data_IF_059754327156
#
_entry.id   IF_059754327156
#
_cell.length_a   1.000
_cell.length_b   1.000
_cell.length_c   1.000
_cell.angle_alpha   90.00
_cell.angle_beta   90.00
_cell.angle_gamma   90.00
#
_symmetry.space_group_name_H-M   'P 1'
#
loop_
_entity.id
_entity.type
_entity.pdbx_description
1 polymer ?
#
# COMPACT_ATOMS: atom_id res chain seq x y z
N UNK A 1 -1.75 -13.20 31.41
CA UNK A 1 -1.31 -11.64 30.90
C UNK A 1 -2.22 -10.93 30.45
N UNK A 2 -3.07 -9.59 30.14
CA UNK A 2 -3.46 -9.34 29.58
C UNK A 2 -3.22 -8.28 28.23
N UNK A 3 -3.31 -9.08 27.00
CA UNK A 3 -2.45 -8.86 26.11
C UNK A 3 -2.86 -7.07 25.61
N UNK A 4 -3.63 -6.49 26.03
CA UNK A 4 -3.92 -4.78 25.99
C UNK A 4 -3.65 -3.90 26.99
N UNK A 5 -2.96 -4.61 28.39
CA UNK A 5 -3.03 -3.80 29.95
C UNK A 5 -2.30 -2.24 28.90
N UNK A 6 -1.80 -2.11 27.85
CA UNK A 6 -0.95 -0.95 27.61
C UNK A 6 -1.37 -0.44 26.67
N UNK A 7 -2.70 -0.39 25.85
CA UNK A 7 -3.21 0.31 24.72
C UNK A 7 -4.54 0.76 25.46
N UNK A 8 -5.04 1.95 24.97
CA UNK A 8 -6.41 2.81 25.12
C UNK A 8 -7.69 1.69 25.05
N UNK A 9 -8.95 1.78 25.49
CA UNK A 9 -9.64 1.02 25.17
C UNK A 9 -10.37 1.38 23.44
N UNK A 10 -10.09 2.07 23.47
CA UNK A 10 -10.65 2.77 22.13
C UNK A 10 -9.70 1.91 20.90
N UNK A 11 -8.53 2.01 21.38
CA UNK A 11 -7.45 1.02 20.58
C UNK A 11 -7.71 -0.51 20.52
N UNK A 12 -7.98 -0.70 21.48
CA UNK A 12 -8.13 -2.28 22.22
C UNK A 12 -9.38 -2.51 20.98
N UNK A 13 -10.54 -1.81 21.09
CA UNK A 13 -12.15 -2.28 20.51
C UNK A 13 -11.02 -2.05 18.83
N UNK A 14 -10.73 -1.26 18.38
CA UNK A 14 -10.24 -0.80 16.82
C UNK A 14 -9.38 -2.13 16.56
N UNK A 15 -8.89 -2.52 17.36
CA UNK A 15 -7.80 -3.94 16.91
C UNK A 15 -8.72 -4.70 17.25
N UNK A 16 -9.97 -5.01 18.18
CA UNK A 16 -10.22 -6.54 18.28
C UNK A 16 -11.50 -6.60 17.21
N UNK A 17 -11.76 -5.64 15.96
CA UNK A 17 -12.72 -5.32 15.33
C UNK A 17 -11.72 -5.35 14.02
N UNK A 18 -10.70 -5.14 13.68
CA UNK A 18 -10.06 -5.74 12.63
C UNK A 18 -9.87 -7.33 12.26
N UNK A 19 -11.16 -7.73 11.92
CA UNK A 19 -10.96 -9.12 11.30
C UNK A 19 -12.17 -9.53 10.31
N UNK A 20 -12.52 -10.58 9.74
CA UNK A 20 -12.99 -11.16 8.89
C UNK A 20 -14.79 -12.03 9.70
N UNK A 21 -14.33 -12.91 10.91
CA UNK A 21 -15.12 -13.42 11.40
C UNK A 21 -14.64 -13.50 13.28
N UNK A 22 -15.94 -14.05 13.63
CA UNK A 22 -16.02 -13.83 15.00
C UNK A 22 -16.17 -15.25 15.63
N UNK A 23 -15.44 -15.24 16.86
CA UNK A 23 -15.99 -16.47 17.77
C UNK A 23 -16.68 -15.75 18.88
N UNK A 24 -17.71 -16.52 19.88
CA UNK A 24 -18.25 -16.21 20.63
C UNK A 24 -17.57 -15.66 21.59
N UNK A 25 -16.78 -16.14 21.79
CA UNK A 25 -15.62 -15.24 23.27
C UNK A 25 -15.05 -14.06 22.58
N UNK A 26 -14.79 -14.23 21.59
CA UNK A 26 -14.48 -12.50 20.74
C UNK A 26 -15.32 -11.46 20.66
N UNK A 27 -16.95 -11.91 20.46
CA UNK A 27 -17.65 -11.23 20.57
C UNK A 27 -18.26 -10.83 21.95
N UNK A 28 -18.37 -11.63 22.81
CA UNK A 28 -18.52 -11.12 24.27
C UNK A 28 -17.37 -9.83 24.87
N UNK A 29 -16.11 -10.38 24.00
CA UNK A 29 -14.96 -9.31 24.61
C UNK A 29 -15.29 -8.37 23.65
N UNK A 30 -15.58 -7.89 22.65
CA UNK A 30 -16.21 -6.79 22.28
C UNK A 30 -17.27 -5.73 22.65
N UNK A 31 -18.27 -6.44 23.31
CA UNK A 31 -19.29 -5.88 23.77
C UNK A 31 -18.87 -5.49 25.44
N UNK A 32 -17.73 -5.98 25.91
CA UNK A 32 -17.12 -5.45 27.15
C UNK A 32 -16.56 -4.37 26.66
N UNK A 33 -15.67 -4.42 25.72
CA UNK A 33 -14.80 -3.04 25.69
C UNK A 33 -15.37 -1.92 25.13
N UNK A 34 -16.50 -2.13 24.19
CA UNK A 34 -17.78 -0.93 23.71
C UNK A 34 -18.29 -0.39 25.24
N UNK A 35 -18.41 -1.02 26.32
CA UNK A 35 -18.99 -0.39 27.39
C UNK A 35 -17.24 0.37 27.85
N UNK A 36 -16.56 -0.09 27.81
CA UNK A 36 -15.52 0.49 28.35
C UNK A 36 -14.57 1.76 28.05
N UNK A 37 -15.02 2.22 26.46
CA UNK A 37 -14.45 3.22 25.87
C UNK A 37 -15.27 4.78 26.48
N UNK A 38 -14.46 5.33 26.85
CA UNK A 38 -14.73 6.89 27.49
C UNK A 38 -14.85 7.77 26.20
N UNK A 39 -14.29 7.74 24.63
CA UNK A 39 -14.69 8.73 24.00
C UNK A 39 -14.84 8.02 22.58
N UNK A 40 -16.01 8.34 22.67
CA UNK A 40 -16.35 7.63 21.11
C UNK A 40 -16.25 8.30 19.82
N UNK A 41 -16.27 9.95 20.12
CA UNK A 41 -15.57 10.65 19.30
C UNK A 41 -13.85 9.87 18.54
N UNK A 42 -13.33 10.05 19.53
CA UNK A 42 -11.74 9.41 19.29
C UNK A 42 -11.85 8.12 18.85
N UNK A 43 -12.40 6.85 19.13
CA UNK A 43 -13.23 5.64 18.46
C UNK A 43 -13.29 5.98 16.86
N UNK A 44 -14.26 6.37 16.64
CA UNK A 44 -14.63 7.12 15.48
C UNK A 44 -13.87 7.80 14.20
N UNK A 45 -13.14 8.77 15.11
CA UNK A 45 -11.95 9.64 14.38
C UNK A 45 -10.76 8.42 14.10
N UNK A 46 -10.33 7.29 15.07
CA UNK A 46 -9.18 6.30 14.53
C UNK A 46 -9.72 5.59 13.71
N UNK A 47 -10.62 5.07 13.30
CA UNK A 47 -11.23 4.07 12.93
C UNK A 47 -11.08 4.80 11.30
N UNK A 48 -11.40 6.06 11.13
CA UNK A 48 -11.47 6.70 9.80
C UNK A 48 -10.26 6.98 9.76
N UNK A 49 -8.98 7.46 10.14
CA UNK A 49 -7.74 7.84 9.77
C UNK A 49 -7.19 6.83 10.04
N UNK A 50 -7.40 5.12 10.36
CA UNK A 50 -6.83 4.41 10.38
C UNK A 50 -7.17 3.59 9.07
N UNK A 51 -8.21 3.86 7.93
CA UNK A 51 -8.90 3.29 6.81
C UNK A 51 -9.51 2.18 7.30
N UNK A 52 -9.83 1.90 8.17
CA UNK A 52 -11.20 0.42 8.67
C UNK A 52 -12.59 0.75 9.13
N UNK A 53 -12.98 1.79 8.90
CA UNK A 53 -14.42 2.47 9.36
C UNK A 53 -15.24 1.69 8.75
N UNK A 54 -14.82 1.26 7.83
CA UNK A 54 -16.29 0.41 6.62
C UNK A 54 -15.90 -0.96 7.60
N UNK A 55 -15.08 -1.89 7.37
CA UNK A 55 -14.47 -3.12 8.81
C UNK A 55 -15.27 -2.90 9.78
N UNK A 56 -15.31 -1.76 10.46
CA UNK A 56 -15.63 -1.58 11.87
C UNK A 56 -17.11 -1.66 11.94
N UNK A 57 -17.57 -1.02 11.17
CA UNK A 57 -19.33 -0.73 11.00
C UNK A 57 -19.69 -2.30 10.98
N UNK A 58 -19.46 -2.67 10.33
CA UNK A 58 -19.86 -4.07 9.36
C UNK A 58 -19.49 -5.33 10.85
N UNK A 59 -18.50 -4.84 11.51
CA UNK A 59 -18.13 -6.79 12.63
C UNK A 59 -19.00 -5.72 13.68
N UNK A 60 -19.07 -4.13 13.95
CA UNK A 60 -20.09 -3.87 14.93
C UNK A 60 -21.35 -4.31 14.64
N UNK A 61 -22.01 -3.93 13.45
CA UNK A 61 -23.58 -5.16 13.29
C UNK A 61 -23.44 -6.94 13.87
N UNK A 62 -22.55 -7.55 13.03
CA UNK A 62 -22.20 -8.42 13.08
C UNK A 62 -22.49 -8.87 14.60
N UNK A 63 -21.31 -8.22 15.48
CA UNK A 63 -21.42 -8.70 16.60
C UNK A 63 -22.27 -8.10 17.54
N UNK A 64 -23.30 -7.55 16.88
CA UNK A 64 -23.95 -7.04 18.01
C UNK A 64 -23.85 -5.54 18.93
N UNK A 65 -22.30 -5.17 18.96
CA UNK A 65 -22.16 -4.42 19.34
C UNK A 65 -22.90 -3.02 19.07
N UNK A 66 -23.16 -2.59 18.07
CA UNK A 66 -23.33 -1.19 17.45
C UNK A 66 -24.45 -0.80 17.85
N UNK A 67 -25.10 -1.90 18.88
CA UNK A 67 -26.19 -1.34 19.64
C UNK A 67 -26.39 -0.93 21.14
N UNK A 68 -24.64 -0.69 21.54
CA UNK A 68 -24.56 -0.04 22.54
C UNK A 68 -23.83 1.39 22.36
N UNK A 69 -23.64 1.82 21.20
CA UNK A 69 -23.18 2.95 20.53
C UNK A 69 -24.19 4.06 20.16
N UNK A 70 -24.31 5.43 20.34
CA UNK A 70 -25.21 5.92 19.70
C UNK A 70 -25.33 6.06 17.99
N UNK A 71 -26.78 6.53 18.22
CA UNK A 71 -27.65 6.23 16.79
C UNK A 71 -26.85 6.92 15.74
N UNK A 72 -26.66 8.00 16.06
CA UNK A 72 -26.04 8.91 15.13
C UNK A 72 -24.54 8.46 14.41
N UNK A 73 -23.67 8.10 15.57
CA UNK A 73 -22.70 7.33 15.18
C UNK A 73 -22.39 6.17 14.49
N UNK A 74 -23.15 5.77 14.62
CA UNK A 74 -23.80 4.15 13.79
C UNK A 74 -24.44 4.50 12.44
N UNK A 75 -24.95 5.55 12.11
CA UNK A 75 -25.30 6.71 11.16
C UNK A 75 -23.91 7.26 10.03
N UNK A 76 -23.21 7.33 10.78
CA UNK A 76 -22.12 8.14 10.53
C UNK A 76 -21.22 6.83 10.06
N UNK A 77 -21.12 5.67 10.48
CA UNK A 77 -20.34 4.64 10.03
C UNK A 77 -21.06 3.80 9.13
N UNK A 78 -22.13 4.19 9.16
CA UNK A 78 -22.95 3.52 7.94
C UNK A 78 -23.08 3.82 6.59
N UNK A 79 -22.85 5.66 6.78
CA UNK A 79 -22.80 6.13 5.70
C UNK A 79 -21.43 6.30 5.36
N UNK A 80 -20.25 5.91 5.71
CA UNK A 80 -18.94 5.93 5.22
C UNK A 80 -18.79 4.72 4.86
N UNK A 81 -19.31 3.41 5.20
CA UNK A 81 -19.46 2.20 4.45
C UNK A 81 -19.79 2.48 3.28
N UNK A 82 -21.42 2.87 3.35
CA UNK A 82 -21.60 3.38 1.87
C UNK A 82 -20.36 3.86 0.84
N UNK A 83 -19.51 5.06 1.18
CA UNK A 83 -18.66 5.54 0.57
C UNK A 83 -17.86 4.57 0.34
N UNK A 84 -17.24 3.34 0.69
CA UNK A 84 -15.99 2.75 0.64
C UNK A 84 -16.82 1.48 -0.18
N UNK A 85 -18.06 1.66 -0.70
CA UNK A 85 -18.95 0.46 -1.18
C UNK A 85 -18.91 1.41 -2.68
N UNK A 86 -19.59 2.21 -2.94
CA UNK A 86 -19.44 3.08 -3.73
C UNK A 86 -17.82 3.65 -4.59
N UNK A 87 -17.26 4.10 -3.95
CA UNK A 87 -16.18 3.67 -4.78
C UNK A 87 -15.24 2.46 -5.00
N UNK A 88 -15.22 1.54 -4.44
CA UNK A 88 -14.68 0.25 -4.58
C UNK A 88 -15.56 -0.18 -6.09
N UNK A 89 -16.86 0.07 -6.04
CA UNK A 89 -17.40 -0.32 -7.52
C UNK A 89 -17.13 0.44 -8.32
N UNK A 90 -16.63 2.02 -8.11
CA UNK A 90 -16.31 2.58 -9.15
C UNK A 90 -14.88 1.97 -9.43
N UNK A 91 -13.90 1.89 -8.62
CA UNK A 91 -12.56 1.12 -8.79
C UNK A 91 -12.73 -0.05 -10.47
N UNK A 92 -14.13 -1.37 -9.72
CA UNK A 92 -13.97 -1.94 -10.33
C UNK A 92 -14.76 -1.53 -12.11
N UNK A 93 -15.21 -0.81 -12.14
CA UNK A 93 -15.85 -0.50 -13.32
C UNK A 93 -14.73 0.03 -14.13
N UNK A 94 -13.46 0.55 -13.63
CA UNK A 94 -12.66 0.98 -14.49
C UNK A 94 -11.10 0.20 -14.71
N UNK A 95 -11.19 -1.16 -13.64
CA UNK A 95 -10.26 -2.11 -13.74
C UNK A 95 -11.08 -3.47 -14.62
N UNK A 96 -12.12 -3.33 -14.91
CA UNK A 96 -12.93 -3.96 -15.98
C UNK A 96 -12.30 -3.40 -16.96
N UNK A 97 -12.37 -2.20 -17.64
CA UNK A 97 -12.05 -1.84 -18.88
C UNK A 97 -10.73 -1.97 -19.24
N UNK A 98 -9.93 -1.61 -18.31
CA UNK A 98 -8.84 -1.91 -17.94
C UNK A 98 -7.78 -3.92 -18.89
N UNK A 99 -8.79 -4.51 -17.86
CA UNK A 99 -8.54 -6.12 -18.32
C UNK A 99 -9.24 -6.73 -19.81
N UNK A 100 -10.60 -5.61 -20.36
CA UNK A 100 -10.93 -6.07 -21.95
C UNK A 100 -9.85 -5.24 -22.73
N UNK A 101 -8.91 -4.13 -22.47
CA UNK A 101 -8.07 -3.81 -23.57
C UNK A 101 -6.99 -4.65 -23.30
N UNK A 102 -6.21 -4.83 -22.50
CA UNK A 102 -4.86 -6.12 -22.03
C UNK A 102 -5.62 -7.27 -22.72
N UNK A 103 -6.20 -7.52 -22.44
CA UNK A 103 -6.80 -9.24 -23.01
C UNK A 103 -7.17 -9.19 -24.30
N UNK A 104 -7.50 -7.97 -25.33
CA UNK A 104 -7.34 -7.96 -26.96
C UNK A 104 -6.07 -8.12 -27.78
N UNK A 105 -4.71 -7.82 -26.26
CA UNK A 105 -3.28 -8.25 -26.75
C UNK A 105 -2.93 -9.00 -25.77
N UNK A 106 -3.24 -9.49 -25.22
CA UNK A 106 -2.31 -10.78 -24.44
C UNK A 106 -1.51 -10.31 -23.43
N UNK A 107 -1.57 -8.79 -22.69
CA UNK A 107 -0.92 -8.66 -21.69
C UNK A 107 -1.28 -9.57 -20.35
N UNK A 108 -0.27 -9.95 -19.60
CA UNK A 108 -0.83 -10.77 -18.14
C UNK A 108 -0.63 -9.52 -17.30
N UNK A 109 -2.16 -9.42 -16.56
CA UNK A 109 -2.24 -8.42 -15.36
C UNK A 109 -2.39 -9.12 -13.91
N UNK A 110 -1.46 -8.71 -13.09
CA UNK A 110 -1.33 -9.08 -11.67
C UNK A 110 -2.16 -7.91 -10.91
N UNK A 111 -3.23 -8.36 -10.63
CA UNK A 111 -3.87 -7.31 -9.37
C UNK A 111 -2.39 -7.29 -8.22
N UNK A 112 -2.77 -6.24 -7.53
CA UNK A 112 -1.66 -5.90 -6.44
C UNK A 112 -2.39 -5.21 -5.30
N UNK A 113 -2.09 -4.82 -4.39
CA UNK A 113 -2.53 -4.36 -3.07
C UNK A 113 -4.00 -4.79 -2.93
N UNK A 114 -5.06 -2.88 -2.76
CA UNK A 114 -5.73 -3.07 -2.63
C UNK A 114 -6.67 -4.13 -2.92
N UNK A 115 -7.09 -4.20 -4.18
CA UNK A 115 -7.50 -4.89 -5.25
C UNK A 115 -7.37 -6.22 -5.22
N UNK A 116 -6.33 -6.74 -5.21
CA UNK A 116 -5.75 -7.86 -5.16
C UNK A 116 -6.62 -8.42 -3.77
N UNK A 117 -6.56 -7.99 -2.76
CA UNK A 117 -6.93 -8.12 -0.99
C UNK A 117 -8.83 -8.18 -1.28
N UNK A 118 -8.90 -7.31 -1.65
CA UNK A 118 -10.59 -7.00 -1.64
C UNK A 118 -10.89 -8.49 -2.42
N UNK A 119 -10.84 -8.55 -3.50
CA UNK A 119 -11.14 -9.84 -4.21
C UNK A 119 -10.82 -11.37 -3.33
N UNK A 120 -9.61 -11.39 -3.02
CA UNK A 120 -8.90 -12.57 -2.52
C UNK A 120 -9.10 -12.92 -1.13
N UNK A 121 -9.30 -12.14 -0.30
CA UNK A 121 -9.58 -11.59 1.36
C UNK A 121 -10.69 -11.38 1.78
N UNK A 122 -11.27 -10.45 1.34
CA UNK A 122 -12.43 -9.31 2.14
C UNK A 122 -13.76 -9.72 1.23
N UNK A 123 -13.69 -10.71 -0.04
CA UNK A 123 -15.01 -10.99 -0.44
C UNK A 123 -15.44 -9.76 -1.09
N UNK A 124 -14.92 -8.91 -1.91
CA UNK A 124 -15.52 -7.94 -2.88
C UNK A 124 -16.79 -6.99 -2.38
N UNK A 125 -16.75 -6.88 -0.77
CA UNK A 125 -17.82 -6.29 0.16
C UNK A 125 -17.37 -4.60 0.47
N UNK A 126 -16.67 -3.97 -0.29
CA UNK A 126 -16.30 -2.59 0.54
C UNK A 126 -15.84 -2.08 1.80
N UNK A 127 -15.57 -3.80 2.41
CA UNK A 127 -14.82 -3.56 3.60
C UNK A 127 -13.67 -2.98 3.78
N UNK A 128 -12.78 -3.47 2.70
CA UNK A 128 -11.72 -2.46 2.63
C UNK A 128 -11.53 -0.95 1.87
N UNK A 129 -11.24 -0.28 2.26
CA UNK A 129 -10.76 0.98 1.26
C UNK A 129 -10.06 1.19 0.43
N UNK A 130 -10.34 1.33 -0.84
CA UNK A 130 -9.56 1.78 -2.18
C UNK A 130 -9.47 2.75 -2.51
N UNK A 131 -8.36 3.86 -3.01
CA UNK A 131 -8.42 4.64 -3.44
C UNK A 131 -7.37 4.90 -5.16
N UNK A 132 -7.03 3.68 -5.15
CA UNK A 132 -6.18 3.99 -6.54
C UNK A 132 -6.13 2.06 -6.91
N UNK A 133 -5.56 2.01 -8.19
CA UNK A 133 -5.49 0.59 -9.09
C UNK A 133 -4.62 0.00 -8.81
N UNK A 134 -3.48 -0.64 -9.03
CA UNK A 134 -2.14 -1.13 -8.67
C UNK A 134 -2.44 -2.50 -9.82
N UNK A 135 -1.25 -2.49 -10.33
CA UNK A 135 -1.36 -4.08 -11.43
C UNK A 135 -0.04 -3.95 -11.95
N UNK A 136 0.28 -5.36 -11.95
CA UNK A 136 1.51 -5.70 -12.21
C UNK A 136 1.41 -5.91 -13.45
N UNK A 137 2.43 -5.75 -14.68
CA UNK A 137 2.46 -5.97 -15.86
C UNK A 137 4.02 -7.02 -15.90
N UNK A 138 4.09 -7.63 -16.75
CA UNK A 138 5.53 -8.05 -17.56
C UNK A 138 6.31 -6.59 -18.08
N UNK A 139 7.69 -6.71 -17.28
CA UNK A 139 8.56 -4.74 -18.12
C UNK A 139 8.44 -5.04 -19.19
N UNK A 140 8.49 -6.20 -19.89
CA UNK A 140 8.77 -5.74 -21.62
C UNK A 140 7.18 -5.22 -22.07
N UNK A 141 6.36 -5.56 -21.65
CA UNK A 141 5.01 -5.25 -22.09
C UNK A 141 4.31 -3.80 -21.78
N UNK A 142 4.84 -2.76 -20.31
CA UNK A 142 5.06 -1.90 -19.80
C UNK A 142 4.54 -0.85 -20.40
N UNK A 143 5.16 -0.48 -21.60
CA UNK A 143 5.26 0.44 -22.30
C UNK A 143 4.11 0.50 -22.91
N UNK A 144 4.00 -0.52 -23.64
CA UNK A 144 2.70 -1.22 -24.76
C UNK A 144 1.44 -0.73 -23.77
N UNK A 145 1.29 -1.17 -22.74
CA UNK A 145 0.12 -1.04 -21.59
C UNK A 145 -0.22 0.25 -21.34
N UNK A 146 0.81 0.82 -20.66
CA UNK A 146 0.44 2.67 -21.03
C UNK A 146 -0.29 3.37 -22.09
N UNK A 147 0.61 2.78 -23.30
CA UNK A 147 -0.14 3.15 -24.50
C UNK A 147 -1.49 2.95 -25.01
N UNK A 148 -1.86 2.01 -24.37
CA UNK A 148 -2.73 1.06 -24.84
C UNK A 148 -3.91 2.29 -23.75
N UNK A 149 -3.83 2.11 -22.20
CA UNK A 149 -4.38 3.10 -22.28
C UNK A 149 -4.44 4.35 -22.41
N UNK A 150 -3.69 5.00 -22.82
CA UNK A 150 -3.75 6.00 -23.41
C UNK A 150 -4.08 6.57 -24.38
N UNK A 151 -4.18 5.81 -25.33
CA UNK A 151 -5.23 5.81 -26.40
C UNK A 151 -6.53 5.73 -26.50
N UNK A 152 -7.27 4.78 -24.85
CA UNK A 152 -8.56 4.90 -24.60
C UNK A 152 -8.91 5.84 -23.89
N UNK A 153 -8.76 6.96 -23.36
CA UNK A 153 -8.85 8.15 -23.07
C UNK A 153 -8.36 8.14 -21.48
N UNK A 154 -7.34 7.30 -20.69
CA UNK A 154 -7.02 7.74 -19.82
C UNK A 154 -5.83 8.93 -20.01
N UNK A 155 -5.21 9.64 -18.99
CA UNK A 155 -5.03 10.83 -18.86
C UNK A 155 -3.64 10.93 -18.33
N UNK A 156 -2.50 10.95 -18.48
CA UNK A 156 -0.88 10.54 -17.55
C UNK A 156 -0.92 11.81 -16.82
N UNK A 157 -0.19 11.38 -15.71
CA UNK A 157 -0.03 13.15 -14.79
C UNK A 157 1.29 13.19 -15.56
N UNK A 158 1.23 14.55 -15.34
CA UNK A 158 2.43 15.47 -15.97
C UNK A 158 3.65 15.07 -15.30
N UNK A 159 4.84 14.13 -15.89
CA UNK A 159 5.88 14.15 -15.80
C UNK A 159 7.34 15.22 -15.64
N UNK A 160 8.11 15.14 -14.94
CA UNK A 160 9.14 16.17 -15.03
C UNK A 160 9.25 16.62 -16.02
N UNK A 161 10.14 15.46 -16.89
CA UNK A 161 10.93 16.04 -18.20
C UNK A 161 10.14 14.82 -19.58
N UNK A 162 10.47 15.49 -20.92
CA UNK A 162 10.03 14.22 -22.10
C UNK A 162 11.17 13.24 -21.54
N UNK A 163 12.20 13.65 -21.67
CA UNK A 163 13.50 12.77 -21.64
C UNK A 163 12.91 11.36 -20.66
N UNK A 164 12.34 11.66 -19.52
CA UNK A 164 12.14 10.39 -18.22
C UNK A 164 10.88 8.74 -19.52
N UNK A 165 10.47 9.51 -20.06
CA UNK A 165 9.96 8.48 -21.30
C UNK A 165 11.06 7.66 -21.95
N UNK A 166 12.29 7.93 -22.03
CA UNK A 166 13.10 6.91 -22.49
C UNK A 166 13.63 5.81 -21.51
N UNK A 167 13.58 6.19 -20.24
CA UNK A 167 14.17 5.75 -18.75
C UNK A 167 12.72 5.31 -18.67
N UNK A 168 11.64 5.14 -18.86
CA UNK A 168 10.30 4.98 -17.33
C UNK A 168 10.46 3.03 -17.22
N UNK A 169 10.89 2.00 -18.05
CA UNK A 169 11.10 0.94 -17.78
C UNK A 169 11.94 0.66 -16.72
N UNK A 170 12.69 1.42 -16.65
CA UNK A 170 14.15 1.27 -16.03
C UNK A 170 14.42 2.36 -14.52
N UNK A 171 13.43 3.04 -14.21
CA UNK A 171 13.00 3.76 -13.35
C UNK A 171 12.17 3.80 -12.48
N UNK A 172 12.11 3.93 -11.25
CA UNK A 172 11.09 3.64 -10.24
C UNK A 172 10.25 1.75 -10.08
N UNK A 173 9.24 1.80 -9.65
CA UNK A 173 8.94 0.61 -9.56
C UNK A 173 7.53 0.41 -10.46
N UNK A 174 6.78 1.45 -10.43
CA UNK A 174 5.66 1.56 -11.82
C UNK A 174 5.62 3.05 -12.40
N UNK A 175 4.98 2.71 -13.87
CA UNK A 175 4.96 4.04 -14.51
C UNK A 175 4.01 5.17 -13.85
N UNK A 176 4.39 6.69 -14.74
CA UNK A 176 3.70 7.56 -14.28
C UNK A 176 2.06 7.21 -14.13
N UNK A 177 1.26 8.09 -13.20
CA UNK A 177 -0.02 7.31 -12.78
C UNK A 177 -0.84 7.66 -14.10
N UNK A 178 -2.01 6.92 -14.43
CA UNK A 178 -2.65 7.31 -15.46
C UNK A 178 -4.12 7.27 -15.21
N UNK A 179 -4.56 8.67 -15.03
CA UNK A 179 -5.98 8.64 -14.38
C UNK A 179 -7.12 8.49 -15.60
N UNK A 180 -8.80 7.76 -15.29
CA UNK A 180 -9.91 8.32 -16.05
C UNK A 180 -11.10 8.34 -14.93
N UNK A 181 -11.76 9.37 -15.07
CA UNK A 181 -13.15 9.35 -13.97
C UNK A 181 -12.48 9.55 -12.82
N UNK A 182 -11.44 10.21 -12.55
CA UNK A 182 -10.74 10.65 -11.11
C UNK A 182 -10.31 8.93 -10.23
N UNK A 183 -10.15 7.91 -10.80
CA UNK A 183 -9.67 6.80 -10.63
C UNK A 183 -8.09 6.71 -11.07
N UNK A 184 -6.96 6.53 -10.35
CA UNK A 184 -5.73 6.30 -10.21
C UNK A 184 -5.58 4.70 -10.79
N UNK A 185 -4.63 4.97 -11.63
CA UNK A 185 -3.96 3.55 -12.18
C UNK A 185 -2.64 3.59 -12.27
N UNK A 186 -2.00 2.41 -11.32
CA UNK A 186 -0.69 2.59 -11.56
C UNK A 186 0.32 1.19 -12.25
N UNK A 187 0.68 1.96 -13.22
CA UNK A 187 1.41 0.08 -13.96
C UNK A 187 2.69 -0.25 -13.42
N UNK A 188 3.02 -0.99 -12.76
CA UNK A 188 3.71 -1.20 -11.81
C UNK A 188 4.47 -2.46 -13.28
N UNK A 189 6.07 -2.60 -12.79
CA UNK A 189 6.77 -3.17 -13.78
C UNK A 189 7.98 -3.96 -12.50
N UNK A 190 7.54 -3.93 -11.78
CA UNK A 190 8.09 -4.22 -10.77
C UNK A 190 7.53 -3.90 -9.04
N UNK A 191 7.89 -4.69 -7.97
CA UNK A 191 7.36 -5.05 -6.84
C UNK A 191 8.12 -3.77 -6.06
N UNK A 192 9.19 -3.62 -6.25
CA UNK A 192 10.21 -2.46 -5.24
C UNK A 192 11.08 -1.62 -6.14
N UNK A 193 11.26 -0.57 -5.58
CA UNK A 193 12.01 0.65 -6.56
C UNK A 193 13.56 0.16 -5.80
N UNK A 194 15.00 -0.63 -6.73
CA UNK A 194 15.59 -0.92 -6.72
C UNK A 194 16.51 -1.98 -6.93
N UNK A 195 17.07 -2.92 -6.93
CA UNK A 195 17.60 -3.84 -7.14
C UNK A 195 16.52 -4.73 -7.48
N UNK A 196 16.57 -5.83 -8.90
CA UNK A 196 15.38 -6.42 -9.07
C UNK A 196 15.59 -7.92 -8.45
N UNK A 197 14.59 -7.84 -8.03
CA UNK A 197 14.64 -9.28 -7.09
C UNK A 197 13.66 -10.36 -7.42
N UNK A 198 14.04 -12.03 -7.48
CA UNK A 198 12.78 -12.53 -7.91
C UNK A 198 11.97 -12.74 -7.62
N UNK A 199 11.74 -11.95 -6.38
CA UNK A 199 10.25 -11.58 -6.08
C UNK A 199 9.26 -11.00 -7.09
N UNK A 200 9.55 -10.68 -7.55
CA UNK A 200 8.69 -9.75 -9.12
C UNK A 200 8.41 -10.93 -9.98
N UNK A 201 9.46 -11.78 -10.11
CA UNK A 201 9.31 -12.58 -11.42
C UNK A 201 8.17 -13.77 -11.41
N UNK A 202 8.67 -14.35 -9.49
CA UNK A 202 7.71 -15.47 -8.99
C UNK A 202 5.96 -14.95 -8.67
N UNK A 203 6.17 -13.56 -8.80
CA UNK A 203 4.60 -12.71 -8.43
C UNK A 203 4.23 -12.76 -9.92
N UNK A 204 4.61 -12.99 -11.48
CA UNK A 204 4.17 -12.84 -12.51
C UNK A 204 4.12 -14.11 -12.45
N UNK A 205 4.78 -15.20 -12.57
CA UNK A 205 5.04 -16.58 -13.03
C UNK A 205 3.72 -17.25 -12.23
N UNK A 206 3.82 -17.18 -10.61
CA UNK A 206 2.93 -17.98 -9.85
C UNK A 206 1.50 -16.94 -9.89
N UNK A 207 1.47 -16.23 -10.22
CA UNK A 207 -0.10 -15.59 -10.22
C UNK A 207 -1.14 -17.02 -10.51
N UNK A 208 -2.21 -16.68 -10.37
CA UNK A 208 -3.07 -18.17 -10.80
C UNK A 208 -4.46 -17.01 -11.36
N UNK A 209 -5.00 -17.32 -12.30
CA UNK A 209 -6.08 -16.94 -13.53
C UNK A 209 -7.42 -16.58 -12.31
N UNK A 210 -8.02 -15.56 -12.13
CA UNK A 210 -9.45 -15.10 -11.68
C UNK A 210 -10.09 -14.94 -12.42
N UNK A 211 -11.45 -15.37 -12.76
CA UNK A 211 -12.31 -14.95 -13.70
C UNK A 211 -13.17 -13.87 -12.85
N UNK A 212 -13.14 -12.70 -13.79
CA UNK A 212 -13.16 -11.63 -12.68
C UNK A 212 -14.59 -10.98 -14.32
N UNK A 213 -16.24 -10.72 -13.96
CA UNK A 213 -17.13 -10.35 -14.93
C UNK A 213 -16.25 -10.53 -16.65
N UNK A 214 -16.25 -9.92 -17.34
CA UNK A 214 -16.18 -10.34 -18.80
C UNK A 214 -14.34 -10.35 -19.07
N UNK A 215 -13.51 -10.01 -17.92
CA UNK A 215 -12.20 -10.23 -17.92
C UNK A 215 -11.39 -11.08 -17.23
N UNK A 216 -10.25 -11.64 -17.67
CA UNK A 216 -8.94 -12.30 -17.01
C UNK A 216 -8.31 -11.55 -16.26
N UNK A 217 -8.02 -11.50 -15.08
CA UNK A 217 -7.27 -11.26 -14.04
C UNK A 217 -5.98 -12.42 -12.98
N UNK A 218 -5.26 -12.11 -12.84
CA UNK A 218 -4.50 -12.76 -12.15
C UNK A 218 -4.01 -11.89 -10.72
N UNK A 219 -4.46 -13.44 -9.72
CA UNK A 219 -4.27 -12.95 -8.36
C UNK A 219 -2.98 -13.79 -8.09
N UNK A 220 -2.05 -12.80 -7.05
CA UNK A 220 -0.68 -12.99 -6.75
C UNK A 220 -0.88 -14.40 -5.96
N UNK A 221 0.00 -15.48 -5.89
CA UNK A 221 0.79 -16.40 -5.32
C UNK A 221 1.00 -15.53 -3.72
N UNK A 222 0.46 -16.39 -2.79
CA UNK A 222 -0.23 -15.91 -1.49
C UNK A 222 1.21 -15.74 -0.64
N UNK A 223 2.15 -16.35 -0.66
CA UNK A 223 4.11 -16.17 0.13
C UNK A 223 4.39 -14.88 -0.45
N UNK A 224 4.68 -14.43 -2.03
CA UNK A 224 5.07 -13.35 -2.30
C UNK A 224 4.40 -12.15 -2.21
N UNK A 225 2.82 -12.41 -2.28
CA UNK A 225 2.04 -11.56 -2.30
C UNK A 225 2.14 -10.95 -0.29
N UNK A 226 2.45 -11.98 0.13
CA UNK A 226 2.60 -11.24 1.93
C UNK A 226 3.99 -10.20 1.89
N UNK A 227 4.76 -11.11 1.25
CA UNK A 227 6.28 -10.32 1.75
C UNK A 227 6.32 -9.37 1.04
N UNK A 228 5.78 -8.45 -0.17
CA UNK A 228 5.30 -7.99 -0.79
C UNK A 228 4.45 -6.69 0.29
N UNK A 229 3.47 -6.85 0.75
CA UNK A 229 2.18 -6.34 1.82
C UNK A 229 3.38 -5.98 3.18
N UNK A 230 4.30 -6.89 3.41
CA UNK A 230 5.31 -6.48 4.57
C UNK A 230 6.09 -5.14 4.34
N UNK A 231 7.05 -5.48 2.93
CA UNK A 231 7.71 -4.34 2.85
C UNK A 231 6.84 -3.18 2.56
N UNK A 232 5.70 -3.30 2.12
CA UNK A 232 4.62 -1.99 1.75
C UNK A 232 3.85 -1.17 3.01
N UNK A 233 3.83 -1.96 4.07
CA UNK A 233 3.67 -1.58 5.42
C UNK A 233 4.71 -1.12 5.65
N UNK A 234 6.09 -1.52 5.63
CA UNK A 234 7.39 -0.81 6.55
C UNK A 234 7.48 0.40 5.58
N UNK A 235 7.47 0.91 4.12
CA UNK A 235 7.28 1.82 3.78
C UNK A 235 6.76 3.21 4.12
N UNK A 236 5.53 2.73 4.33
CA UNK A 236 4.36 3.73 5.16
C UNK A 236 4.79 4.31 6.45
N UNK A 237 4.99 3.13 7.47
CA UNK A 237 5.44 3.48 8.62
C UNK A 237 7.15 4.36 8.68
N UNK A 238 7.83 4.17 7.66
CA UNK A 238 8.68 5.22 7.41
C UNK A 238 8.44 6.75 7.06
N UNK A 239 6.69 6.99 5.89
CA UNK A 239 6.55 8.14 5.91
C UNK A 239 5.86 8.35 6.31
N UNK A 240 5.75 7.83 7.49
CA UNK A 240 4.67 8.30 8.69
C UNK A 240 3.17 8.19 8.07
N UNK A 241 3.09 7.77 6.92
CA UNK A 241 1.76 7.31 6.44
C UNK A 241 0.83 5.89 6.48
N UNK A 242 1.64 5.26 7.62
CA UNK A 242 1.06 4.26 8.03
C UNK A 242 -0.34 4.14 8.83
N UNK A 243 -1.45 3.00 8.19
CA UNK A 243 -2.71 2.91 8.90
C UNK A 243 -3.14 1.25 9.36
N UNK A 244 -3.98 0.89 9.81
CA UNK A 244 -4.47 0.18 10.87
C UNK A 244 -4.90 -0.99 9.59
N UNK A 245 -4.56 -0.48 8.83
CA UNK A 245 -5.82 -1.56 7.56
C UNK A 245 -4.69 -2.48 7.07
N UNK A 246 -3.38 -1.81 6.84
CA UNK A 246 -2.04 -2.51 6.14
C UNK A 246 -2.18 -3.55 7.28
N UNK A 247 -1.87 -3.51 8.56
CA UNK A 247 -1.88 -4.37 9.85
C UNK A 247 -2.81 -5.39 9.43
N UNK A 248 -4.68 -4.79 9.15
CA UNK A 248 -5.61 -5.88 9.21
C UNK A 248 -5.32 -6.62 8.13
N UNK A 249 -4.84 -5.99 6.63
CA UNK A 249 -4.27 -6.67 5.49
C UNK A 249 -3.87 -8.13 6.18
N UNK A 250 -2.42 -7.57 6.69
CA UNK A 250 -1.39 -9.25 6.95
C UNK A 250 -2.31 -9.67 7.98
N UNK A 251 -2.83 -9.42 8.92
CA UNK A 251 -3.73 -10.53 9.92
C UNK A 251 -4.85 -11.19 9.00
N UNK A 252 -5.11 -10.62 8.07
CA UNK A 252 -6.87 -11.27 7.71
C UNK A 252 -5.83 -12.06 6.91
N UNK A 253 -4.98 -12.22 5.97
CA UNK A 253 -4.20 -13.35 5.30
C UNK A 253 -3.53 -14.33 6.13
N UNK A 254 -2.92 -13.94 7.50
CA UNK A 254 -2.82 -15.32 8.60
C UNK A 254 -3.44 -16.00 9.19
N UNK A 255 -5.02 -15.23 9.11
CA UNK A 255 -6.08 -15.81 9.53
C UNK A 255 -6.38 -16.99 8.57
N UNK A 256 -6.93 -16.16 7.10
CA UNK A 256 -6.95 -17.69 6.28
C UNK A 256 -6.20 -18.27 5.51
N UNK A 257 -4.58 -18.56 5.83
CA UNK A 257 -3.72 -19.38 5.27
C UNK A 257 -2.97 -20.33 6.46
N UNK A 258 -3.30 -19.42 7.31
CA UNK A 258 -2.45 -20.24 8.55
C UNK A 258 -1.29 -20.80 8.61
N UNK A 259 -0.85 -21.93 8.74
CA UNK A 259 0.25 -22.48 8.56
C UNK A 259 0.60 -22.53 7.14
N UNK A 260 -0.16 -23.06 6.16
CA UNK A 260 0.45 -22.84 4.78
C UNK A 260 1.19 -21.46 4.60
N UNK A 261 0.88 -20.29 5.45
CA UNK A 261 1.77 -19.17 4.58
C UNK A 261 3.13 -19.19 5.73
N UNK A 262 2.82 -19.74 7.61
CA UNK A 262 3.62 -19.19 8.43
C UNK A 262 4.59 -20.59 7.96
N UNK A 263 5.60 -20.75 7.50
CA UNK A 263 6.68 -21.65 7.06
C UNK A 263 7.98 -21.31 7.51
N UNK A 264 8.86 -21.89 7.24
CA UNK A 264 9.86 -21.76 7.82
C UNK A 264 10.70 -21.33 6.03
N UNK A 265 9.84 -21.72 4.71
CA UNK A 265 10.00 -21.09 3.33
C UNK A 265 10.03 -19.91 3.42
N UNK A 266 8.94 -19.02 4.05
CA UNK A 266 8.85 -17.73 3.91
C UNK A 266 9.96 -17.01 4.78
N UNK A 267 10.08 -17.57 5.87
CA UNK A 267 11.39 -16.58 6.29
C UNK A 267 12.81 -17.09 5.37
N UNK A 268 12.94 -17.86 4.59
CA UNK A 268 14.05 -18.74 3.54
C UNK A 268 14.11 -16.97 2.44
N UNK A 269 12.83 -16.98 2.39
CA UNK A 269 12.50 -16.10 0.80
C UNK A 269 12.39 -14.54 1.59
N UNK A 270 12.14 -14.11 3.01
CA UNK A 270 12.11 -12.71 3.21
C UNK A 270 13.84 -12.61 3.51
N UNK A 271 14.35 -13.70 3.94
CA UNK A 271 16.09 -13.51 4.30
C UNK A 271 16.57 -12.91 2.60
N UNK A 272 15.94 -14.07 1.81
CA UNK A 272 16.69 -13.85 0.14
C UNK A 272 16.59 -12.27 -0.25
N UNK A 273 15.00 -11.48 -0.07
CA UNK A 273 14.10 -10.30 -0.27
C UNK A 273 14.93 -9.42 0.90
N UNK A 274 15.64 -9.60 1.73
CA UNK A 274 16.47 -8.66 2.85
C UNK A 274 15.05 -7.98 3.41
N UNK A 275 14.37 -8.61 3.75
CA UNK A 275 12.59 -8.88 4.32
C UNK A 275 12.80 -9.82 5.63
N UNK A 276 13.65 -9.99 6.52
CA UNK A 276 13.61 -10.99 7.59
C UNK A 276 12.92 -10.27 9.24
N UNK A 277 13.85 -8.97 9.35
CA UNK A 277 13.74 -8.20 10.54
C UNK A 277 12.51 -7.61 10.39
N UNK A 278 11.81 -7.27 9.06
CA UNK A 278 10.54 -6.64 8.82
C UNK A 278 9.28 -7.61 8.96
N UNK A 279 9.69 -8.94 8.70
CA UNK A 279 8.46 -9.73 8.48
C UNK A 279 8.52 -10.12 10.09
N UNK A 280 9.71 -10.60 10.77
CA UNK A 280 9.84 -10.90 12.41
C UNK A 280 8.62 -9.92 13.34
N UNK A 281 9.25 -8.74 12.80
CA UNK A 281 8.64 -7.42 13.35
C UNK A 281 6.91 -7.37 13.29
N UNK A 282 6.21 -7.63 11.97
CA UNK A 282 4.85 -7.75 12.06
C UNK A 282 4.07 -9.07 12.18
N UNK A 283 5.30 -9.94 12.37
CA UNK A 283 4.55 -11.71 12.63
C UNK A 283 4.63 -11.32 14.49
N UNK A 284 5.48 -10.63 15.01
CA UNK A 284 5.39 -10.52 16.43
C UNK A 284 4.33 -9.57 16.78
N UNK A 285 4.43 -8.53 16.06
CA UNK A 285 2.88 -7.41 16.56
C UNK A 285 1.72 -8.30 16.10
N UNK A 286 1.34 -8.95 15.65
CA UNK A 286 0.23 -9.90 15.02
C UNK A 286 -0.23 -10.84 16.13
N UNK A 287 1.20 -11.45 16.49
CA UNK A 287 0.48 -12.34 17.56
C UNK A 287 0.46 -11.44 18.66
N UNK A 288 1.38 -10.73 19.19
CA UNK A 288 1.12 -9.61 20.44
C UNK A 288 -0.20 -9.11 20.42
N UNK A 289 -1.10 -8.24 19.25
CA UNK A 289 -2.10 -7.59 19.14
C UNK A 289 -3.19 -8.53 19.02
N UNK A 290 -3.41 -9.37 18.05
CA UNK A 290 -4.35 -10.15 17.39
C UNK A 290 -4.22 -11.71 17.74
N UNK A 291 -3.50 -12.25 18.56
CA UNK A 291 -3.25 -13.43 18.71
C UNK A 291 -3.19 -14.88 17.69
N UNK A 292 -2.46 -14.19 16.74
CA UNK A 292 -2.15 -15.65 15.92
C UNK A 292 -1.20 -16.39 16.59
N UNK A 293 -1.40 -18.04 15.93
CA UNK A 293 -0.86 -19.07 16.54
C UNK A 293 0.66 -18.78 15.67
N UNK A 294 1.64 -19.23 16.26
CA UNK A 294 2.71 -19.25 15.46
C UNK A 294 3.70 -20.16 15.97
N UNK A 295 4.11 -20.98 15.09
CA UNK A 295 4.46 -22.74 15.56
C UNK A 295 6.04 -22.25 16.21
N UNK A 296 6.79 -22.50 17.46
CA UNK A 296 7.21 -22.44 18.00
C UNK A 296 8.98 -22.28 17.49
N UNK A 297 8.83 -23.28 16.68
CA UNK A 297 10.35 -22.96 15.86
C UNK A 297 10.94 -21.69 15.43
N UNK A 298 9.41 -21.20 14.48
CA UNK A 298 9.73 -19.65 14.19
C UNK A 298 9.30 -18.45 15.23
N UNK A 299 8.73 -19.23 16.31
CA UNK A 299 8.52 -18.08 17.31
C UNK A 299 10.05 -17.03 17.97
N UNK A 300 11.21 -18.39 18.11
CA UNK A 300 12.52 -18.34 17.88
C UNK A 300 12.98 -16.93 17.25
N UNK A 301 13.03 -17.39 16.43
CA UNK A 301 13.49 -16.72 14.70
C UNK A 301 12.99 -15.03 14.99
N UNK A 302 11.21 -14.85 15.06
CA UNK A 302 10.76 -13.89 15.56
C UNK A 302 11.26 -13.09 16.43
N UNK A 303 11.27 -13.41 17.50
CA UNK A 303 12.25 -12.80 18.88
C UNK A 303 13.17 -12.17 18.80
N UNK A 304 14.05 -13.44 18.04
CA UNK A 304 15.32 -13.02 17.71
C UNK A 304 15.89 -11.96 17.24
N UNK A 305 15.34 -11.56 15.69
CA UNK A 305 15.02 -10.37 14.91
C UNK A 305 14.30 -9.31 14.86
N UNK A 306 13.21 -9.46 15.78
CA UNK A 306 12.45 -8.55 16.09
C UNK A 306 12.99 -7.26 16.91
N UNK A 307 13.44 -6.05 16.51
CA UNK A 307 13.52 -4.90 17.01
C UNK A 307 12.82 -4.84 18.55
N UNK A 308 13.98 -4.28 19.39
CA UNK A 308 13.17 -4.16 21.15
C UNK A 308 12.59 -2.64 21.33
N UNK A 309 12.49 -1.64 20.19
CA UNK A 309 11.45 -0.68 20.11
C UNK A 309 10.12 -1.47 19.36
N UNK A 310 9.60 -2.40 18.92
CA UNK A 310 8.70 -2.60 17.88
C UNK A 310 7.40 -2.53 18.67
N UNK A 311 6.92 -2.68 19.76
CA UNK A 311 6.06 -2.46 20.64
C UNK A 311 5.22 -1.09 21.25
N UNK A 312 6.57 -0.05 21.09
CA UNK A 312 6.51 1.46 21.46
C UNK A 312 6.01 2.23 20.17
N UNK A 313 6.61 1.93 19.27
CA UNK A 313 6.65 2.37 18.06
C UNK A 313 5.36 1.95 17.06
N UNK A 314 4.56 0.67 17.55
CA UNK A 314 2.76 0.72 17.09
C UNK A 314 2.19 1.30 18.18
N UNK A 315 2.30 1.23 19.41
CA UNK A 315 1.49 2.00 20.50
C UNK A 315 1.43 3.48 19.33
N UNK A 316 2.47 4.06 19.34
CA UNK A 316 2.57 5.46 18.79
C UNK A 316 1.73 6.02 17.83
N UNK A 317 1.72 4.72 16.96
CA UNK A 317 0.65 4.90 15.74
C UNK A 317 -0.34 4.58 15.82
N UNK A 318 -1.29 3.98 16.81
CA UNK A 318 -2.71 3.44 17.02
C UNK A 318 -2.80 4.59 17.17
N UNK A 319 -2.44 5.66 18.39
CA UNK A 319 -2.42 6.98 19.08
C UNK A 319 -2.48 8.17 18.00
N UNK A 320 -1.59 7.89 17.31
CA UNK A 320 -0.95 9.52 16.17
C UNK A 320 -1.23 8.60 14.66
N UNK A 321 -2.13 8.06 14.20
CA UNK A 321 -1.82 7.46 12.83
C UNK A 321 -0.95 8.42 11.62
N UNK A 322 -0.92 9.51 12.04
CA UNK A 322 -0.35 10.32 11.02
C UNK A 322 1.08 10.88 11.93
N UNK A 323 1.99 10.01 11.78
CA UNK A 323 2.91 10.14 12.24
C UNK A 323 4.21 11.15 11.69
N UNK A 324 5.55 11.17 12.60
CA UNK A 324 6.24 12.17 11.71
C UNK A 324 7.26 11.06 10.73
N UNK A 325 6.80 11.92 9.93
CA UNK A 325 8.02 10.72 8.56
C UNK A 325 9.68 10.78 8.89
N UNK A 326 10.34 9.81 8.16
CA UNK A 326 11.57 9.76 8.67
C UNK A 326 12.18 10.71 7.32
N UNK A 327 12.77 11.68 7.85
CA UNK A 327 13.00 13.06 6.66
C UNK A 327 14.49 12.43 6.37
N UNK A 328 14.80 12.07 4.87
CA UNK A 328 16.03 11.74 4.51
C UNK A 328 16.21 12.92 3.59
N UNK A 329 17.61 13.43 3.65
CA UNK A 329 18.05 14.57 2.79
C UNK A 329 17.74 14.86 1.34
N UNK A 330 17.20 15.46 1.09
CA UNK A 330 17.14 15.44 -0.64
C UNK A 330 18.33 15.20 -1.83
N UNK A 331 19.34 15.07 -1.16
CA UNK A 331 20.53 14.85 -1.58
C UNK A 331 20.75 12.73 -1.83
N UNK A 332 20.48 12.73 -0.31
CA UNK A 332 20.29 11.32 0.11
C UNK A 332 19.50 10.63 -1.13
N UNK A 333 18.50 11.11 -1.20
CA UNK A 333 16.83 10.56 -1.67
C UNK A 333 17.31 10.75 -3.07
N UNK A 334 17.99 11.59 -3.64
CA UNK A 334 18.24 11.35 -5.13
C UNK A 334 19.18 10.82 -5.43
N UNK A 335 20.51 10.41 -5.03
CA UNK A 335 21.58 9.20 -5.03
C UNK A 335 21.13 8.45 -4.51
N UNK A 336 19.92 7.61 -3.83
CA UNK A 336 19.96 6.58 -3.71
C UNK A 336 18.27 6.28 -5.14
N UNK A 337 17.78 7.16 -5.74
CA UNK A 337 17.13 7.10 -6.69
C UNK A 337 18.37 6.78 -8.39
N UNK A 338 19.57 7.12 -8.40
CA UNK A 338 20.17 7.65 -9.28
C UNK A 338 21.37 5.95 -9.27
N UNK A 339 21.18 5.81 -7.91
CA UNK A 339 21.51 4.20 -7.80
C UNK A 339 21.57 3.32 -8.12
N UNK A 340 19.84 3.19 -8.35
CA UNK A 340 18.82 2.38 -8.61
C UNK A 340 18.64 2.35 -10.40
N UNK A 341 19.01 2.90 -10.66
CA UNK A 341 19.37 3.35 -12.84
C UNK A 341 20.56 2.39 -12.87
N UNK A 342 19.86 1.08 -13.74
CA UNK A 342 20.95 0.38 -14.04
C UNK A 342 21.70 1.25 -15.82
N UNK A 343 22.60 1.16 -15.68
CA UNK A 343 23.40 1.42 -17.05
C UNK A 343 23.89 3.00 -17.47
N UNK A 344 24.92 3.67 -17.45
CA UNK A 344 25.34 4.73 -17.05
C UNK A 344 24.89 6.01 -18.39
N UNK A 345 24.20 5.52 -19.62
CA UNK A 345 23.89 5.94 -20.51
C UNK A 345 22.16 6.10 -19.54
N UNK A 346 21.57 5.41 -18.98
CA UNK A 346 20.07 6.12 -18.59
C UNK A 346 20.34 6.76 -17.10
N UNK A 347 21.00 6.75 -16.48
CA UNK A 347 22.10 7.87 -15.39
C UNK A 347 22.08 9.51 -15.80
N UNK A 348 22.55 9.19 -17.29
CA UNK A 348 22.39 10.34 -17.71
C UNK A 348 21.42 10.90 -18.16
N UNK A 349 20.64 10.45 -18.95
CA UNK A 349 19.18 11.00 -19.24
C UNK A 349 18.65 11.05 -17.89
N UNK A 350 18.49 10.61 -16.37
CA UNK A 350 17.81 10.80 -15.70
C UNK A 350 18.12 12.32 -15.36
N UNK A 351 19.63 12.43 -15.19
CA UNK A 351 20.59 13.91 -14.78
C UNK A 351 20.27 14.68 -15.57
N UNK A 352 19.73 14.70 -17.21
CA UNK A 352 19.91 15.54 -18.00
C UNK A 352 18.09 16.04 -17.95
N UNK A 353 17.23 15.00 -17.74
CA UNK A 353 15.69 15.14 -17.57
C UNK A 353 15.43 15.79 -16.01
N UNK A 354 16.78 16.06 -15.15
CA UNK A 354 16.33 16.47 -13.84
C UNK A 354 16.95 18.28 -14.33
N UNK A 355 18.22 18.28 -15.16
CA UNK A 355 19.09 19.53 -15.30
C UNK A 355 17.56 20.33 -16.68
N UNK A 356 16.95 19.84 -17.41
CA UNK A 356 16.18 20.10 -18.34
C UNK A 356 14.68 19.55 -18.61
N UNK A 357 13.62 20.20 -17.35
CA UNK A 357 12.51 20.03 -17.38
C UNK A 357 11.51 20.27 -18.08
N UNK A 358 10.50 19.81 -18.16
CA UNK A 358 9.55 20.49 -19.24
C UNK A 358 9.16 22.00 -18.67
N UNK A 359 9.10 23.04 -19.64
CA UNK A 359 8.54 24.04 -19.30
C UNK A 359 6.85 24.05 -18.60
N UNK A 360 6.38 23.36 -19.16
CA UNK A 360 5.28 22.96 -17.94
C UNK A 360 5.50 23.03 -16.82
N UNK A 361 6.04 22.18 -16.22
CA UNK A 361 6.85 21.89 -15.02
C UNK A 361 7.66 23.20 -14.47
N UNK A 362 7.98 23.30 -15.11
CA UNK A 362 9.04 24.92 -14.63
C UNK A 362 7.68 25.81 -14.28
N UNK A 363 6.89 26.32 -15.39
CA UNK A 363 5.85 27.05 -15.05
C UNK A 363 5.23 26.74 -13.64
N UNK A 364 4.50 25.46 -13.47
CA UNK A 364 4.00 24.96 -12.50
C UNK A 364 4.84 24.83 -11.14
N UNK A 365 5.73 24.57 -11.09
CA UNK A 365 6.71 24.38 -9.75
C UNK A 365 7.32 26.31 -9.32
N UNK A 366 7.62 27.25 -10.28
CA UNK A 366 8.12 28.16 -10.00
C UNK A 366 6.81 29.54 -9.81
N UNK A 367 5.81 28.90 -10.29
CA UNK A 367 4.45 30.25 -10.84
C UNK A 367 4.59 30.96 -11.37
N UNK A 368 5.16 30.54 -12.78
CA UNK A 368 6.00 31.62 -13.72
C UNK A 368 4.61 32.26 -14.49
N UNK A 369 4.32 33.14 -14.86
CA UNK A 369 2.90 33.72 -15.38
C UNK A 369 2.78 33.46 -16.99
N UNK A 370 4.10 33.02 -17.25
CA UNK A 370 3.96 32.28 -18.97
C UNK A 370 4.95 31.13 -19.30
N UNK A 371 5.37 30.17 -19.80
CA UNK A 371 6.44 29.81 -20.78
C UNK A 371 7.30 30.08 -20.83
N UNK A 372 7.07 31.33 -21.38
CA UNK A 372 8.66 31.86 -21.71
C UNK A 372 9.19 32.86 -20.00
N UNK A 373 8.39 32.93 -19.83
CA UNK A 373 9.06 33.57 -18.22
C UNK A 373 9.42 32.09 -17.56
N UNK A 374 8.84 30.91 -17.40
CA UNK A 374 9.73 29.73 -17.18
C UNK A 374 11.10 29.54 -17.42
N UNK A 375 11.28 30.41 -18.51
CA UNK A 375 12.96 29.99 -18.90
C UNK A 375 13.75 30.33 -17.66
N UNK A 376 13.87 31.80 -17.25
CA UNK A 376 14.18 32.45 -16.50
C UNK A 376 14.65 31.56 -15.00
N UNK A 377 13.78 30.93 -14.77
CA UNK A 377 14.45 29.90 -13.78
C UNK A 377 15.05 28.80 -14.04
N UNK A 378 15.79 28.54 -15.08
CA UNK A 378 16.95 27.31 -15.05
C UNK A 378 17.79 27.77 -14.93
N UNK A 379 18.35 28.93 -14.72
CA UNK A 379 20.06 28.89 -14.03
C UNK A 379 19.88 29.09 -12.66
N UNK A 380 18.46 29.20 -12.48
CA UNK A 380 18.08 29.25 -10.69
C UNK A 380 18.32 27.82 -10.09
N UNK A 381 17.90 27.07 -11.05
CA UNK A 381 17.75 25.13 -10.83
C UNK A 381 18.97 24.96 -10.90
N UNK A 382 19.82 24.91 -11.80
CA UNK A 382 21.29 24.90 -12.30
C UNK A 382 22.20 24.96 -10.74
N UNK A 383 21.71 26.28 -9.85
CA UNK A 383 22.73 26.14 -8.68
C UNK A 383 22.38 25.57 -7.68
N UNK A 384 20.56 25.61 -7.69
CA UNK A 384 20.42 24.50 -6.37
C UNK A 384 20.92 22.88 -6.91
N UNK A 385 20.76 22.19 -8.08
CA UNK A 385 21.08 21.36 -8.43
C UNK A 385 22.50 21.15 -8.10
N UNK A 386 23.85 21.88 -8.51
CA UNK A 386 25.44 22.32 -8.32
C UNK A 386 25.40 21.92 -6.57
N UNK A 387 24.61 22.50 -5.93
CA UNK A 387 24.68 22.65 -4.31
C UNK A 387 24.01 21.84 -4.20
N UNK A 388 23.32 20.88 -4.40
CA UNK A 388 22.79 19.48 -4.05
C UNK A 388 23.63 18.43 -4.42
N UNK A 389 24.69 18.22 -5.23
CA UNK A 389 25.88 17.37 -5.94
C UNK A 389 26.95 17.85 -4.80
N UNK A 390 27.56 19.21 -4.34
CA UNK A 390 28.44 19.63 -3.70
C UNK A 390 28.55 18.98 -1.91
N UNK A 391 26.99 19.13 -1.66
CA UNK A 391 26.86 18.18 -0.10
C UNK A 391 27.13 16.87 -0.13
N UNK A 392 26.61 16.43 -1.05
CA UNK A 392 27.06 14.36 -0.97
C UNK A 392 28.35 14.44 -1.37
#
# INVERSE_FOLDING_TARGET
>A
MNMFADILPEEQLLISLCRLSFSEKQKKNIHILVKKITDIDKFVYLANEHGIIALVYDNLKETGAGDLLPEEKMVFLANSRMKSLGRNTFLYNIIVEVLQLFKQVKIKTVLLKGMALDLSIYGNKGLRQMNDIDILVPRERCMEARRILLDNGFRSIPIKSPLYNLILPYYGKHLPELVKGGVSVEIHHKLFAGPDHSLTEKMITGSTEFSFNKGNLFIPPVREFFLYLVKHLDKHEKQGESQLRLYTDLFCMVEKYGEELLDTELFSEAEAAGLEEKLAAKLFLLKHYWGIFIHPALETIINEKTPNNTTQLFKTFLSQPKGNPIQYSRAYNYRQTINQIKGLHRKIIFILGDLFPSLRFMKERYGARSKLAALLYYPHRFGKLIYLVRIT
#
